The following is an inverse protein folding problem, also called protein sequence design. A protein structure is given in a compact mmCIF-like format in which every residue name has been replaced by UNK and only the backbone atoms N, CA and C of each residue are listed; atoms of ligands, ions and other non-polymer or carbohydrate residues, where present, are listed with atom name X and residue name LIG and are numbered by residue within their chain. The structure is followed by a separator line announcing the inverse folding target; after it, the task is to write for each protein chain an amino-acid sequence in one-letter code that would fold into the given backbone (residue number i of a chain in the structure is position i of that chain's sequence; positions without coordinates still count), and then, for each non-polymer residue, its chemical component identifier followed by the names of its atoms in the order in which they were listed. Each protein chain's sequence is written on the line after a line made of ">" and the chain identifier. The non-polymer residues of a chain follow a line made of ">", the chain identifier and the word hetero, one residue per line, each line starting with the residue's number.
data_IF_056308764661
#
_entry.id   IF_056308764661
#
_cell.length_a   1.000
_cell.length_b   1.000
_cell.length_c   1.000
_cell.angle_alpha   90.00
_cell.angle_beta   90.00
_cell.angle_gamma   90.00
#
_symmetry.space_group_name_H-M   'P 1'
#
loop_
_entity.id
_entity.type
_entity.pdbx_description
1 polymer ?
#
# COMPACT_ATOMS: atom_id res chain seq x y z
N UNK A 1 -3.64 -33.25 -15.28
CA UNK A 1 -2.44 -32.99 -15.39
C UNK A 1 -1.21 -32.44 -14.61
N UNK A 2 -0.58 -31.81 -14.23
CA UNK A 2 0.40 -31.00 -13.59
C UNK A 2 1.42 -30.90 -14.86
N UNK A 3 1.34 -30.14 -15.47
CA UNK A 3 2.83 -29.63 -16.36
C UNK A 3 3.50 -28.94 -15.03
N UNK A 4 5.01 -30.08 -14.83
CA UNK A 4 6.04 -29.49 -14.31
C UNK A 4 6.60 -28.30 -14.52
N UNK A 5 5.75 -26.79 -14.75
CA UNK A 5 6.80 -25.70 -14.68
C UNK A 5 8.21 -25.60 -14.15
N UNK A 6 8.96 -25.72 -15.25
CA UNK A 6 10.52 -25.29 -15.04
C UNK A 6 10.12 -23.96 -14.24
N UNK A 7 11.36 -23.84 -13.27
CA UNK A 7 10.69 -22.28 -12.81
C UNK A 7 11.62 -21.71 -13.74
N UNK A 8 11.51 -21.13 -14.88
CA UNK A 8 12.07 -20.01 -15.61
C UNK A 8 11.95 -18.81 -15.09
N UNK A 9 12.96 -18.24 -14.27
CA UNK A 9 13.12 -16.91 -13.65
C UNK A 9 12.84 -16.10 -14.69
N UNK A 10 12.05 -15.15 -14.68
CA UNK A 10 11.68 -14.23 -16.08
C UNK A 10 13.13 -13.13 -15.92
N UNK A 11 12.83 -12.21 -16.98
CA UNK A 11 13.66 -11.23 -16.99
C UNK A 11 13.73 -10.57 -15.63
N UNK A 12 15.07 -10.07 -15.17
CA UNK A 12 15.06 -9.64 -13.76
C UNK A 12 14.71 -10.69 -12.11
N UNK A 13 15.13 -12.01 -12.91
CA UNK A 13 15.02 -13.16 -11.67
C UNK A 13 13.42 -12.77 -10.81
N UNK A 14 12.31 -12.98 -11.53
CA UNK A 14 11.28 -12.19 -11.23
C UNK A 14 10.55 -14.06 -11.15
N UNK A 15 9.64 -14.07 -9.78
CA UNK A 15 9.01 -15.56 -10.08
C UNK A 15 7.93 -15.29 -9.95
N UNK A 16 7.00 -14.53 -9.56
CA UNK A 16 5.58 -14.06 -9.40
C UNK A 16 5.16 -12.58 -9.89
N UNK A 17 4.87 -13.11 -11.77
CA UNK A 17 4.69 -11.65 -12.31
C UNK A 17 2.76 -10.68 -11.18
N UNK A 18 2.34 -11.69 -11.21
CA UNK A 18 0.97 -11.29 -10.56
C UNK A 18 1.32 -10.49 -9.02
N UNK A 19 2.14 -11.26 -8.24
CA UNK A 19 2.65 -10.34 -6.62
C UNK A 19 3.80 -9.30 -7.07
N UNK A 20 4.40 -9.43 -8.28
CA UNK A 20 4.53 -8.06 -8.65
C UNK A 20 3.79 -6.87 -8.92
N UNK A 21 3.10 -7.12 -9.96
CA UNK A 21 1.76 -6.41 -10.33
C UNK A 21 1.33 -5.77 -8.96
N UNK A 22 1.00 -6.56 -8.28
CA UNK A 22 0.12 -5.71 -6.69
C UNK A 22 1.21 -4.82 -6.30
N UNK A 23 2.60 -5.34 -5.98
CA UNK A 23 3.85 -4.68 -5.30
C UNK A 23 3.61 -3.20 -6.21
N UNK A 24 3.66 -3.44 -7.23
CA UNK A 24 4.31 -2.30 -7.68
C UNK A 24 3.14 -1.12 -7.75
N UNK A 25 1.32 -1.35 -8.19
CA UNK A 25 0.69 -0.96 -7.64
C UNK A 25 0.27 0.02 -6.22
N UNK A 26 1.09 -0.82 -5.33
CA UNK A 26 1.08 -0.39 -3.75
C UNK A 26 2.17 1.05 -3.45
N UNK A 27 3.26 0.74 -4.38
CA UNK A 27 4.50 1.47 -4.44
C UNK A 27 4.18 2.66 -5.36
N UNK A 28 3.38 2.82 -6.11
CA UNK A 28 2.85 3.82 -7.19
C UNK A 28 2.02 4.29 -6.42
N UNK A 29 0.74 4.18 -5.72
CA UNK A 29 0.32 4.94 -4.95
C UNK A 29 0.57 5.43 -3.60
N UNK A 30 1.81 4.44 -2.95
CA UNK A 30 2.16 5.35 -1.97
C UNK A 30 3.11 6.54 -2.20
N UNK A 31 4.09 6.14 -3.34
CA UNK A 31 5.16 7.44 -3.78
C UNK A 31 4.08 8.50 -4.50
N UNK A 32 2.89 8.20 -5.08
CA UNK A 32 1.98 9.62 -5.44
C UNK A 32 1.35 10.32 -4.59
N UNK A 33 1.05 9.73 -3.23
CA UNK A 33 0.48 10.63 -2.44
C UNK A 33 1.41 11.08 -1.84
N UNK A 34 2.38 10.42 -1.90
CA UNK A 34 3.86 11.57 -0.71
C UNK A 34 4.38 12.49 -1.65
N UNK A 35 4.31 12.73 -2.85
CA UNK A 35 4.47 13.84 -3.82
C UNK A 35 3.48 14.64 -3.71
N UNK A 36 2.14 14.51 -3.89
CA UNK A 36 1.18 15.02 -3.11
C UNK A 36 1.11 16.00 -1.58
N UNK A 37 1.92 15.13 -0.62
CA UNK A 37 2.30 15.93 0.23
C UNK A 37 3.40 16.84 0.32
N UNK A 38 4.11 16.18 -0.30
CA UNK A 38 5.19 17.34 -0.56
C UNK A 38 4.69 18.50 -1.22
N UNK A 39 3.93 18.71 -2.04
CA UNK A 39 3.27 19.50 -2.80
C UNK A 39 3.18 20.86 -1.38
N UNK A 40 2.73 20.45 -0.32
CA UNK A 40 2.28 21.50 0.97
C UNK A 40 3.67 22.13 1.26
N UNK A 41 4.50 21.32 1.33
CA UNK A 41 5.57 21.96 2.27
C UNK A 41 6.77 22.17 0.98
N UNK A 42 6.64 22.38 -0.37
CA UNK A 42 7.38 22.88 -1.07
C UNK A 42 7.79 24.60 -0.56
N UNK A 43 8.91 24.93 -0.60
CA UNK A 43 8.90 26.66 -0.42
C UNK A 43 8.39 27.08 -1.40
N UNK A 44 7.69 28.44 -0.92
CA UNK A 44 6.61 29.24 -2.30
C UNK A 44 5.60 28.72 -2.71
N UNK A 45 5.11 28.01 -2.56
CA UNK A 45 3.91 27.37 -3.30
C UNK A 45 4.22 27.13 -4.65
N UNK A 46 5.04 27.37 -5.32
CA UNK A 46 4.77 27.35 -6.61
C UNK A 46 3.96 25.46 -6.74
N UNK A 47 4.62 24.66 -6.37
CA UNK A 47 4.06 23.24 -6.16
C UNK A 47 2.31 23.17 -5.93
N UNK A 48 1.85 23.52 -5.06
CA UNK A 48 0.97 24.12 -4.51
C UNK A 48 -0.41 24.04 -5.90
N UNK A 49 0.21 24.96 -6.81
CA UNK A 49 -0.69 25.24 -8.18
C UNK A 49 -0.88 24.10 -8.76
N UNK A 50 0.16 23.16 -8.71
CA UNK A 50 0.04 21.85 -9.33
C UNK A 50 -1.02 21.17 -8.60
N UNK A 51 -0.93 21.12 -7.95
CA UNK A 51 -2.76 20.14 -7.09
C UNK A 51 -3.81 21.19 -7.27
N UNK A 52 -4.11 22.45 -7.80
CA UNK A 52 -4.78 22.80 -8.44
C UNK A 52 -5.07 22.73 -10.10
N UNK A 53 -4.39 22.37 -10.49
CA UNK A 53 -3.95 22.14 -12.29
C UNK A 53 -4.87 20.81 -12.48
N UNK A 54 -5.97 20.93 -13.48
CA UNK A 54 -6.43 20.02 -14.10
C UNK A 54 -5.40 18.61 -14.46
N UNK A 55 -4.49 19.10 -14.90
CA UNK A 55 -3.12 17.95 -15.51
C UNK A 55 -3.01 16.80 -14.35
N UNK A 56 -2.44 17.63 -12.78
CA UNK A 56 -2.71 16.62 -11.98
C UNK A 56 -3.76 15.65 -11.87
N UNK A 57 -4.85 15.72 -11.59
CA UNK A 57 -5.86 15.58 -11.40
C UNK A 57 -6.25 13.64 -12.63
N UNK A 58 -6.13 14.69 -13.48
CA UNK A 58 -5.72 13.55 -14.92
C UNK A 58 -4.71 12.45 -15.17
N UNK A 59 -3.43 12.79 -14.54
CA UNK A 59 -2.39 11.58 -14.10
C UNK A 59 -2.76 11.16 -13.02
N UNK A 60 -2.87 11.57 -11.92
CA UNK A 60 -3.75 10.95 -10.98
C UNK A 60 -4.91 9.48 -10.61
N UNK A 61 -5.98 10.09 -11.84
CA UNK A 61 -6.77 9.26 -12.01
C UNK A 61 -6.58 8.20 -12.75
N UNK A 62 -5.30 8.59 -14.15
CA UNK A 62 -4.85 7.42 -14.68
C UNK A 62 -4.06 6.25 -14.34
N UNK A 63 -2.83 7.31 -13.30
CA UNK A 63 -2.16 6.05 -12.47
C UNK A 63 -3.37 5.44 -11.78
N UNK A 64 -4.16 5.68 -10.84
CA UNK A 64 -5.07 5.05 -10.53
C UNK A 64 -5.67 4.09 -11.07
N UNK A 65 -6.41 3.99 -12.24
CA UNK A 65 -6.92 2.96 -12.87
C UNK A 65 -5.66 2.08 -13.21
N UNK A 66 -4.83 2.55 -13.43
CA UNK A 66 -3.49 1.84 -13.55
C UNK A 66 -3.42 0.35 -12.28
N UNK A 67 -3.32 1.19 -11.11
CA UNK A 67 -3.11 0.54 -9.61
C UNK A 67 -4.29 -0.43 -9.39
N UNK A 68 -5.08 0.16 -10.11
CA UNK A 68 -6.70 -0.78 -10.28
C UNK A 68 -6.40 -2.17 -11.08
N UNK A 69 -6.31 -2.11 -12.22
CA UNK A 69 -5.88 -3.02 -13.04
C UNK A 69 -4.72 -4.05 -12.14
N UNK A 70 -3.61 -3.41 -12.25
CA UNK A 70 -3.04 -3.81 -11.49
C UNK A 70 -3.17 -5.18 -10.02
N UNK A 71 -3.70 -4.41 -9.21
CA UNK A 71 -4.32 -4.99 -8.24
C UNK A 71 -4.89 -6.09 -8.50
N UNK A 72 -6.01 -5.84 -9.48
CA UNK A 72 -7.23 -6.57 -9.89
C UNK A 72 -6.42 -8.01 -10.54
N UNK A 73 -5.39 -7.55 -11.85
CA UNK A 73 -4.52 -8.99 -12.07
C UNK A 73 -3.92 -9.65 -11.08
N UNK A 74 -3.43 -8.99 -9.93
CA UNK A 74 -2.60 -10.10 -8.72
C UNK A 74 -3.89 -11.03 -8.49
N UNK A 75 -4.92 -10.45 -8.08
CA UNK A 75 -5.67 -11.55 -7.41
C UNK A 75 -7.08 -12.11 -8.00
N UNK A 76 -7.55 -11.59 -9.09
CA UNK A 76 -8.89 -12.14 -9.80
C UNK A 76 -8.41 -13.59 -9.74
N UNK A 77 -7.49 -14.33 -10.71
CA UNK A 77 -7.65 -15.49 -10.62
C UNK A 77 -7.59 -16.48 -9.00
N UNK A 78 -6.95 -16.10 -8.51
CA UNK A 78 -6.78 -17.16 -6.96
C UNK A 78 -8.62 -16.40 -6.34
N UNK A 79 -8.96 -15.36 -6.68
CA UNK A 79 -10.69 -15.57 -6.27
C UNK A 79 -11.64 -15.93 -6.97
N UNK A 80 -11.40 -16.22 -7.82
CA UNK A 80 -12.29 -17.05 -9.28
C UNK A 80 -12.11 -18.09 -9.38
N UNK A 81 -10.70 -18.79 -9.62
CA UNK A 81 -10.94 -19.76 -10.30
C UNK A 81 -9.74 -20.89 -9.28
N UNK A 82 -8.42 -20.40 -8.59
CA UNK A 82 -7.62 -21.01 -7.75
C UNK A 82 -7.76 -21.64 -6.50
N UNK A 83 -8.93 -21.07 -5.90
CA UNK A 83 -9.11 -21.06 -4.32
C UNK A 83 -10.67 -21.51 -4.30
N UNK A 84 -11.03 -22.16 -3.28
CA UNK A 84 -12.49 -22.65 -2.88
C UNK A 84 -12.44 -22.51 -1.60
N UNK A 85 -13.71 -22.36 -0.52
CA UNK A 85 -14.30 -22.44 0.52
C UNK A 85 -13.32 -21.29 0.83
N UNK A 86 -12.80 -21.70 2.23
CA UNK A 86 -11.85 -20.43 3.30
C UNK A 86 -11.32 -19.74 3.06
N UNK A 87 -10.15 -20.76 1.53
CA UNK A 87 -9.02 -20.32 1.25
C UNK A 87 -9.62 -18.67 0.19
N UNK A 88 -11.01 -19.02 -0.36
CA UNK A 88 -11.67 -18.01 -1.55
C UNK A 88 -11.82 -16.57 -0.08
N UNK A 89 -12.28 -17.15 1.15
CA UNK A 89 -12.47 -15.85 1.56
C UNK A 89 -11.53 -14.86 1.91
N UNK A 90 -10.10 -15.63 2.47
CA UNK A 90 -9.55 -15.08 2.51
C UNK A 90 -8.52 -14.32 1.28
N UNK A 91 -8.75 -14.53 -0.33
CA UNK A 91 -8.41 -14.38 -1.11
C UNK A 91 -9.24 -13.04 -1.62
N UNK A 92 -10.62 -13.25 -1.25
CA UNK A 92 -11.20 -11.93 -0.87
C UNK A 92 -10.85 -11.17 -0.37
N UNK A 93 -10.89 -11.43 1.00
CA UNK A 93 -10.53 -10.03 2.30
C UNK A 93 -9.30 -9.25 1.39
N UNK A 94 -8.26 -9.77 1.06
CA UNK A 94 -6.82 -9.70 0.43
C UNK A 94 -7.03 -8.19 -1.00
N UNK A 95 -8.33 -8.89 -1.40
CA UNK A 95 -8.66 -8.56 -3.15
C UNK A 95 -8.97 -6.80 -2.21
N UNK A 96 -10.09 -7.18 -1.52
CA UNK A 96 -10.74 -5.89 -0.97
C UNK A 96 -9.86 -4.92 -0.08
N UNK A 97 -8.93 -5.44 0.52
CA UNK A 97 -7.56 -4.41 0.78
C UNK A 97 -7.23 -3.98 0.12
N UNK A 98 -6.39 -4.73 -0.85
CA UNK A 98 -5.58 -3.88 -2.18
C UNK A 98 -6.61 -3.53 -3.02
N UNK A 99 -7.67 -3.31 -2.83
CA UNK A 99 -8.53 -2.21 -3.52
C UNK A 99 -9.11 -1.19 -3.08
N UNK A 100 -8.87 -1.16 -1.76
CA UNK A 100 -9.46 0.12 -0.62
C UNK A 100 -7.96 1.08 -0.69
N UNK A 101 -6.81 0.25 -0.64
CA UNK A 101 -5.58 0.66 -0.26
C UNK A 101 -5.20 1.45 -1.98
N UNK A 102 -5.72 0.97 -2.77
CA UNK A 102 -5.35 1.51 -4.64
C UNK A 102 -6.67 2.92 -4.43
N UNK A 103 -7.39 2.82 -3.82
CA UNK A 103 -8.61 3.47 -3.88
C UNK A 103 -8.53 5.09 -3.13
N UNK A 104 -7.18 5.22 -2.01
CA UNK A 104 -6.84 5.95 -1.48
C UNK A 104 -6.74 7.86 -1.92
N UNK A 105 -6.17 7.54 -3.02
CA UNK A 105 -5.92 8.76 -3.85
C UNK A 105 -6.82 9.47 -4.15
N UNK A 106 -8.16 8.58 -4.37
CA UNK A 106 -9.65 9.54 -4.86
C UNK A 106 -10.16 10.06 -3.77
N UNK A 107 -9.96 9.07 -2.44
CA UNK A 107 -10.30 9.23 -1.27
C UNK A 107 -9.30 10.74 -0.19
N UNK A 108 -8.76 11.40 -0.70
CA UNK A 108 -7.86 12.28 -1.11
C UNK A 108 -8.14 13.78 -1.65
N UNK A 109 -8.46 12.98 -2.64
CA UNK A 109 -9.50 14.09 -3.73
C UNK A 109 -10.54 14.74 -2.96
N UNK A 110 -11.77 13.74 -2.61
CA UNK A 110 -12.78 13.79 -2.41
C UNK A 110 -12.76 14.89 -0.83
N UNK A 111 -11.65 14.51 0.10
CA UNK A 111 -11.53 14.97 1.45
C UNK A 111 -10.81 16.53 1.00
N UNK A 112 -9.84 16.69 0.33
CA UNK A 112 -9.29 17.67 -0.22
C UNK A 112 -10.56 19.36 -0.97
N UNK A 113 -11.36 18.27 -1.42
CA UNK A 113 -12.13 19.19 -1.86
C UNK A 113 -12.95 19.50 -0.79
N UNK A 114 -13.83 18.30 -0.01
CA UNK A 114 -14.79 19.08 0.77
C UNK A 114 -14.52 20.27 2.39
N UNK A 115 -13.16 20.07 2.06
CA UNK A 115 -12.38 20.99 3.01
C UNK A 115 -11.82 22.17 2.31
N UNK A 116 -12.10 22.77 1.20
CA UNK A 116 -11.72 23.61 0.41
C UNK A 116 -9.68 23.35 0.29
N UNK A 117 -9.19 22.21 0.54
CA UNK A 117 -8.06 22.73 0.65
C UNK A 117 -7.00 22.60 -0.39
N UNK A 118 -7.90 22.45 -1.16
CA UNK A 118 -7.60 22.75 -3.04
C UNK A 118 -7.20 24.50 -3.12
N UNK A 119 -7.55 25.60 -2.40
CA UNK A 119 -7.69 26.65 -2.40
C UNK A 119 -7.20 27.46 -1.28
N UNK A 120 -7.04 26.67 -0.06
CA UNK A 120 -6.73 26.97 1.41
C UNK A 120 -5.94 25.79 1.82
N UNK A 121 -4.38 25.88 1.18
CA UNK A 121 -3.71 24.70 2.26
C UNK A 121 -4.34 24.18 4.25
N UNK A 122 -4.16 23.30 4.06
CA UNK A 122 -4.56 22.65 5.89
C UNK A 122 -3.43 23.41 6.53
N UNK A 123 -4.01 23.26 7.14
CA UNK A 123 -2.84 23.60 8.70
C UNK A 123 -2.18 22.76 8.82
N UNK A 124 -1.09 22.14 9.60
CA UNK A 124 -0.38 21.52 9.88
C UNK A 124 -1.45 20.02 10.65
N UNK A 125 -2.32 20.51 11.18
CA UNK A 125 -3.10 20.00 12.33
C UNK A 125 -3.83 18.58 11.54
N UNK A 126 -4.94 19.64 11.19
CA UNK A 126 -5.50 18.95 9.88
C UNK A 126 -4.85 18.23 9.00
N UNK A 127 -3.69 18.39 8.82
CA UNK A 127 -2.91 17.03 7.86
C UNK A 127 -2.71 16.01 8.79
N UNK A 128 -1.83 16.72 9.57
CA UNK A 128 -1.52 15.13 11.02
C UNK A 128 -2.97 14.74 11.21
N UNK A 129 -3.88 14.89 11.51
CA UNK A 129 -4.84 14.54 11.95
C UNK A 129 -5.73 13.14 10.78
N UNK A 130 -5.61 14.34 9.41
CA UNK A 130 -6.02 13.52 8.09
C UNK A 130 -5.62 12.15 7.98
N UNK A 131 -4.03 12.55 8.38
CA UNK A 131 -3.03 11.27 8.39
C UNK A 131 -3.26 9.77 9.33
N UNK A 132 -3.53 10.71 10.22
CA UNK A 132 -3.98 9.80 11.51
C UNK A 132 -5.15 8.60 10.93
N UNK A 133 -6.41 9.23 10.94
CA UNK A 133 -7.14 8.60 10.29
C UNK A 133 -7.35 7.33 9.29
N UNK A 134 -6.22 8.34 8.11
CA UNK A 134 -5.47 7.00 7.31
C UNK A 134 -5.12 5.84 7.39
N UNK A 135 -4.17 6.21 8.59
CA UNK A 135 -3.46 5.52 9.27
C UNK A 135 -4.83 4.24 9.88
N UNK A 136 -5.13 4.97 10.80
CA UNK A 136 -6.36 3.54 11.27
C UNK A 136 -6.84 3.47 10.35
N UNK A 137 -7.05 3.58 9.45
CA UNK A 137 -8.42 2.90 8.45
C UNK A 137 -7.37 2.06 7.81
N UNK A 138 -6.18 2.13 7.62
CA UNK A 138 -5.12 1.21 6.78
C UNK A 138 -5.09 0.12 7.65
N UNK A 139 -4.97 0.31 9.16
CA UNK A 139 -4.01 -0.39 9.70
C UNK A 139 -5.68 -1.43 10.06
N UNK A 140 -6.89 -0.73 10.19
CA UNK A 140 -7.92 -1.95 9.94
C UNK A 140 -8.26 -2.48 9.38
N UNK A 141 -8.12 -2.16 7.94
CA UNK A 141 -8.36 -3.12 6.71
C UNK A 141 -7.14 -3.80 6.86
N UNK A 142 -6.06 -3.72 6.90
CA UNK A 142 -4.57 -4.67 6.34
C UNK A 142 -4.34 -5.74 7.31
N UNK A 143 -5.10 -5.68 8.76
CA UNK A 143 -4.57 -6.01 9.66
C UNK A 143 -6.68 -6.69 10.57
N UNK A 144 -7.07 -5.69 11.12
CA UNK A 144 -8.03 -6.48 11.28
C UNK A 144 -8.92 -6.88 10.89
N UNK A 145 -9.11 -6.79 9.40
CA UNK A 145 -10.41 -6.99 8.42
C UNK A 145 -9.58 -8.49 8.28
N UNK A 146 -8.82 -8.50 7.76
CA UNK A 146 -8.09 -10.28 7.54
C UNK A 146 -8.32 -11.05 9.04
N UNK A 147 -7.77 -10.81 9.82
CA UNK A 147 -8.19 -11.26 11.13
C UNK A 147 -9.20 -11.44 11.51
N UNK A 148 -10.43 -10.29 11.31
CA UNK A 148 -12.02 -11.01 11.72
C UNK A 148 -12.27 -12.20 10.72
N UNK A 149 -12.14 -12.00 9.39
CA UNK A 149 -12.18 -12.92 8.22
C UNK A 149 -11.83 -14.61 8.66
N UNK A 150 -10.70 -14.71 9.70
CA UNK A 150 -10.03 -15.67 9.76
C UNK A 150 -10.44 -16.62 11.25
N UNK A 151 -10.85 -15.37 12.03
CA UNK A 151 -11.61 -15.62 13.72
C UNK A 151 -13.23 -16.69 13.08
N UNK A 152 -14.00 -15.90 12.15
CA UNK A 152 -15.15 -16.95 11.70
C UNK A 152 -14.64 -17.76 10.87
N UNK A 153 -13.66 -17.97 10.37
CA UNK A 153 -13.30 -19.23 9.30
C UNK A 153 -12.49 -20.56 10.59
N UNK A 154 -12.45 -20.28 12.22
CA UNK A 154 -12.18 -20.65 13.54
C UNK A 154 -10.77 -21.55 13.03
N UNK A 155 -9.87 -20.87 12.34
CA UNK A 155 -8.42 -20.86 11.72
C UNK A 155 -7.81 -20.60 12.99
N UNK A 156 -7.14 -21.45 13.57
CA UNK A 156 -5.95 -20.71 14.81
C UNK A 156 -4.56 -19.92 14.21
N UNK A 157 -4.74 -20.68 13.08
CA UNK A 157 -3.09 -20.71 12.35
C UNK A 157 -3.13 -19.08 11.27
N UNK A 158 -4.08 -18.64 11.53
CA UNK A 158 -4.03 -17.18 10.58
C UNK A 158 -3.53 -15.98 11.34
N UNK A 159 -3.09 -15.80 12.54
CA UNK A 159 -2.30 -14.74 13.24
C UNK A 159 -1.12 -14.09 12.80
N UNK A 160 -0.35 -15.25 11.90
CA UNK A 160 0.79 -15.42 10.96
C UNK A 160 0.25 -14.57 9.14
N UNK A 161 -0.11 -13.53 9.80
CA UNK A 161 0.34 -12.24 7.62
C UNK A 161 1.39 -12.29 7.88
N UNK A 162 1.38 -13.38 7.11
CA UNK A 162 3.59 -13.52 6.19
C UNK A 162 3.85 -14.18 7.01
N UNK A 163 3.73 -14.60 8.04
CA UNK A 163 4.73 -14.99 9.03
C UNK A 163 4.91 -16.52 9.03
N UNK A 164 3.81 -17.45 8.34
CA UNK A 164 4.04 -18.34 8.60
C UNK A 164 5.34 -19.39 8.11
N UNK A 165 5.92 -19.65 9.23
CA UNK A 165 7.34 -20.13 8.71
C UNK A 165 8.52 -19.03 8.20
N UNK A 166 8.47 -18.19 8.86
CA UNK A 166 9.58 -16.69 8.58
C UNK A 166 10.40 -16.81 10.02
N UNK A 167 11.26 -17.13 10.00
CA UNK A 167 12.85 -16.42 11.27
C UNK A 167 11.94 -15.53 11.60
N UNK A 168 13.00 -15.20 13.19
CA UNK A 168 13.00 -13.53 13.38
C UNK A 168 13.38 -12.54 11.99
N UNK A 169 14.18 -12.46 11.29
CA UNK A 169 14.72 -11.93 9.95
C UNK A 169 13.56 -11.35 9.01
N UNK A 170 12.54 -12.43 8.64
CA UNK A 170 11.15 -12.25 8.67
C UNK A 170 10.47 -10.77 8.70
N UNK A 171 9.98 -10.95 10.20
CA UNK A 171 9.87 -10.05 11.13
C UNK A 171 9.94 -8.78 10.78
N UNK A 172 11.34 -8.60 10.92
CA UNK A 172 12.36 -7.65 10.37
C UNK A 172 12.08 -6.53 9.38
N UNK A 173 11.85 -7.89 8.44
CA UNK A 173 11.82 -7.27 6.65
C UNK A 173 10.09 -6.52 6.75
N UNK A 174 9.23 -7.05 7.73
CA UNK A 174 7.90 -6.51 7.41
C UNK A 174 7.82 -5.45 8.23
N UNK A 175 8.61 -5.14 9.35
CA UNK A 175 8.38 -3.89 10.19
C UNK A 175 9.37 -2.73 10.06
N UNK A 176 10.33 -3.33 8.57
CA UNK A 176 11.31 -2.62 8.21
C UNK A 176 11.55 -0.71 7.94
N UNK A 177 9.94 -0.85 6.95
CA UNK A 177 9.39 0.26 6.58
C UNK A 177 8.46 1.35 7.41
N UNK A 178 8.16 0.53 8.80
CA UNK A 178 7.60 1.30 9.98
C UNK A 178 8.65 1.80 10.83
N UNK A 179 9.84 1.03 11.14
CA UNK A 179 10.92 1.16 12.15
C UNK A 179 12.08 2.64 11.45
N UNK A 180 12.13 2.71 9.92
CA UNK A 180 12.88 3.75 9.31
C UNK A 180 11.70 4.99 9.37
N UNK A 181 10.43 4.83 9.23
CA UNK A 181 9.95 5.66 9.40
C UNK A 181 9.74 6.43 10.56
N UNK A 182 9.90 5.77 11.98
CA UNK A 182 10.00 5.84 13.08
C UNK A 182 12.22 6.80 13.07
N UNK A 183 12.61 6.31 12.48
CA UNK A 183 14.09 6.99 12.53
C UNK A 183 13.98 8.33 11.88
N UNK A 184 13.14 8.17 10.88
CA UNK A 184 12.91 9.83 10.09
C UNK A 184 12.49 10.60 11.05
N UNK A 185 11.39 9.87 11.67
CA UNK A 185 10.67 10.90 12.77
C UNK A 185 11.21 11.88 13.92
N UNK A 186 11.89 10.87 14.49
CA UNK A 186 13.13 10.90 15.46
C UNK A 186 14.13 11.95 14.94
N UNK A 187 14.62 12.37 13.94
CA UNK A 187 15.66 13.06 13.76
C UNK A 187 14.91 14.01 12.98
N UNK A 188 13.64 14.55 12.53
CA UNK A 188 13.34 15.31 11.68
C UNK A 188 12.20 16.21 12.45
N UNK A 189 11.67 15.37 13.71
CA UNK A 189 10.80 16.43 14.74
C UNK A 189 11.69 16.94 15.51
N UNK A 190 12.47 17.09 15.62
CA UNK A 190 13.45 17.63 16.89
C UNK A 190 14.52 18.79 15.82
N UNK A 191 14.60 18.62 14.34
CA UNK A 191 14.90 19.80 13.45
C UNK A 191 13.92 20.46 13.05
N UNK A 192 12.43 20.43 13.35
CA UNK A 192 11.42 21.11 13.10
C UNK A 192 10.93 21.36 11.93
N UNK A 193 11.20 19.94 11.03
CA UNK A 193 11.54 18.96 9.79
C UNK A 193 9.85 18.40 9.77
N UNK A 194 9.29 19.12 8.44
CA UNK A 194 8.14 17.63 8.05
C UNK A 194 8.21 16.49 7.22
N UNK A 195 9.27 16.27 7.07
CA UNK A 195 9.94 14.99 5.83
C UNK A 195 9.08 13.82 6.23
N UNK A 196 8.93 13.73 7.68
CA UNK A 196 7.86 12.38 8.62
C UNK A 196 6.60 12.26 7.63
N UNK A 197 6.07 13.40 7.26
CA UNK A 197 4.40 13.18 6.87
C UNK A 197 4.60 13.25 5.67
N UNK A 198 5.55 13.76 5.02
CA UNK A 198 5.73 13.69 3.16
C UNK A 198 6.11 11.86 2.60
N UNK A 199 7.35 11.77 3.46
CA UNK A 199 7.58 9.74 3.12
C UNK A 199 6.71 9.10 4.29
N UNK A 200 5.68 9.44 4.55
CA UNK A 200 4.70 8.33 5.63
C UNK A 200 4.00 7.46 4.95
N UNK A 201 3.54 8.33 3.44
CA UNK A 201 2.61 7.44 2.88
C UNK A 201 3.15 6.48 1.98
N UNK A 202 4.31 6.87 1.17
CA UNK A 202 5.58 5.62 0.97
C UNK A 202 5.83 4.44 1.30
N UNK A 203 6.18 4.60 2.72
CA UNK A 203 6.43 3.40 3.69
C UNK A 203 5.94 3.02 4.04
N UNK A 204 4.00 3.18 4.41
CA UNK A 204 3.34 2.97 4.34
C UNK A 204 2.95 1.37 3.75
N UNK A 205 2.35 2.51 2.22
CA UNK A 205 2.28 1.27 1.05
C UNK A 205 3.49 0.21 0.85
N UNK A 206 5.00 0.52 0.86
CA UNK A 206 5.94 -0.15 1.48
C UNK A 206 5.63 -1.46 2.03
N UNK A 207 5.20 -1.45 3.18
CA UNK A 207 5.01 -2.01 4.05
C UNK A 207 3.98 -3.11 3.12
N UNK A 208 2.92 -2.46 2.87
CA UNK A 208 1.72 -3.64 2.44
C UNK A 208 2.29 -3.75 1.39
N UNK A 209 3.12 -3.31 0.55
CA UNK A 209 4.08 -3.79 -0.57
C UNK A 209 5.15 -5.26 -0.82
N UNK A 210 5.62 -4.88 0.40
CA UNK A 210 6.65 -6.14 1.19
C UNK A 210 6.23 -7.93 0.69
N UNK A 211 4.83 -8.17 1.71
CA UNK A 211 4.80 -9.59 0.96
C UNK A 211 4.73 -9.93 -0.16
N UNK A 212 4.14 -8.99 -0.93
CA UNK A 212 4.12 -8.76 -2.65
C UNK A 212 5.50 -9.11 -2.85
N UNK A 213 6.30 -8.22 -2.86
CA UNK A 213 7.64 -8.09 -2.50
C UNK A 213 8.22 -9.74 -2.61
N UNK A 214 8.51 -10.14 -1.48
CA UNK A 214 8.77 -11.37 -0.97
C UNK A 214 8.66 -12.51 -1.59
N UNK A 215 7.45 -12.27 -2.36
CA UNK A 215 6.53 -13.22 -2.90
C UNK A 215 6.96 -13.35 -4.55
N UNK A 216 7.25 -12.36 -4.89
CA UNK A 216 7.57 -11.90 -6.48
C UNK A 216 8.89 -12.42 -6.84
N UNK A 217 9.99 -12.21 -5.57
CA UNK A 217 11.39 -12.58 -5.81
C UNK A 217 11.87 -13.84 -4.82
N UNK A 218 10.43 -14.93 -4.06
CA UNK A 218 10.48 -15.85 -4.23
C UNK A 218 11.71 -16.85 -5.10
N UNK A 219 12.90 -17.52 -4.21
CA UNK A 219 13.54 -18.43 -4.84
C UNK A 219 12.44 -19.78 -5.05
N UNK A 220 12.08 -20.12 -6.23
CA UNK A 220 11.16 -21.13 -6.21
C UNK A 220 11.49 -22.83 -5.20
N UNK A 221 11.03 -23.19 -4.62
CA UNK A 221 11.21 -24.20 -3.55
C UNK A 221 11.50 -25.06 -4.62
N UNK A 222 12.68 -26.07 -4.30
CA UNK A 222 12.34 -27.18 -5.08
C UNK A 222 11.39 -28.14 -4.61
#
# INVERSE_FOLDING_TARGET
>A
MKHPLIPTTGPFGLTDRRAFAGALALLLVGLHISIMMGFYFFPGGAAFSLLQSRWWWELSFSLQILCFALMWMCHHERVFYDTQGWKRGRAISRLIVGMAGVSVPSWVIVFSAMNDWFKHPPNLMDLAYYAGIVFVVWVVLAYVFPIGVALLGRRKGFIYLGLEGQSKKGALVLLGPFLVLGLVAAVEIPRGSHLHIVIWPFLTYLHGATPYLKKAFATAKP
#
